data_IF_434835688002
#
_entry.id   IF_434835688002
#
_cell.length_a   1.000
_cell.length_b   1.000
_cell.length_c   1.000
_cell.angle_alpha   90.00
_cell.angle_beta   90.00
_cell.angle_gamma   90.00
#
_symmetry.space_group_name_H-M   'P 1'
#
loop_
_entity.id
_entity.type
_entity.pdbx_description
1 polymer ?
#
# COMPACT_ATOMS: atom_id res chain seq x y z
N UNK A 1 -20.31 -10.47 11.50
CA UNK A 1 -19.88 -9.79 12.48
C UNK A 1 -21.47 -8.64 12.24
N UNK A 2 -21.60 -7.89 13.66
CA UNK A 2 -22.69 -6.88 13.05
C UNK A 2 -22.55 -5.87 12.43
N UNK A 3 -22.97 -5.35 11.22
CA UNK A 3 -22.62 -3.99 10.48
C UNK A 3 -24.15 -3.47 10.50
N UNK A 4 -24.90 -2.41 10.41
CA UNK A 4 -26.32 -1.62 9.98
C UNK A 4 -25.94 -0.51 9.97
N UNK A 5 -27.03 0.00 8.73
CA UNK A 5 -27.17 1.40 8.53
C UNK A 5 -27.95 2.43 8.52
N UNK A 6 -27.89 3.35 9.32
CA UNK A 6 -28.74 4.33 9.82
C UNK A 6 -29.17 5.91 9.40
N UNK A 7 -29.66 6.08 8.22
CA UNK A 7 -29.08 7.54 7.33
C UNK A 7 -27.52 7.32 6.68
N UNK A 8 -26.65 8.14 7.61
CA UNK A 8 -25.35 8.69 6.58
C UNK A 8 -24.46 7.72 7.99
N UNK A 9 -24.99 7.01 8.44
CA UNK A 9 -24.40 6.44 10.06
C UNK A 9 -24.39 4.98 9.40
N UNK A 10 -22.93 4.29 9.64
CA UNK A 10 -22.68 2.81 9.58
C UNK A 10 -22.40 2.49 10.86
N UNK A 11 -23.07 1.48 11.67
CA UNK A 11 -22.61 0.97 12.39
C UNK A 11 -22.37 -0.03 12.59
N UNK A 12 -20.96 -0.56 13.16
CA UNK A 12 -20.24 -1.45 13.54
C UNK A 12 -19.70 -1.90 14.74
N UNK A 13 -20.71 -3.26 14.93
CA UNK A 13 -20.33 -3.87 16.32
C UNK A 13 -21.14 -2.38 17.46
N UNK A 14 -22.12 -2.16 17.00
CA UNK A 14 -22.89 -0.28 17.42
C UNK A 14 -21.85 0.57 17.87
N UNK A 15 -20.47 0.86 17.31
CA UNK A 15 -19.92 2.18 16.88
C UNK A 15 -20.02 2.65 16.15
N UNK A 16 -20.51 3.57 15.74
CA UNK A 16 -21.17 4.87 15.11
C UNK A 16 -19.95 5.22 13.75
N UNK A 17 -19.99 5.32 12.57
CA UNK A 17 -19.11 6.25 11.48
C UNK A 17 -19.64 6.87 10.51
N UNK A 18 -19.55 8.29 10.19
CA UNK A 18 -19.83 8.81 9.13
C UNK A 18 -19.41 7.95 7.64
N UNK A 19 -20.60 8.20 7.08
CA UNK A 19 -20.82 7.16 5.55
C UNK A 19 -20.76 8.61 4.42
N UNK A 20 -19.92 8.69 3.93
CA UNK A 20 -20.13 9.51 3.35
C UNK A 20 -20.82 8.93 1.74
N UNK A 21 -21.95 8.96 1.58
CA UNK A 21 -22.71 8.50 0.57
C UNK A 21 -22.35 9.12 -0.47
N UNK A 22 -22.00 10.03 -1.10
CA UNK A 22 -21.44 10.29 -2.75
C UNK A 22 -20.15 9.48 -3.07
N UNK A 23 -19.43 9.20 -1.89
CA UNK A 23 -18.47 8.42 -2.36
C UNK A 23 -18.49 7.16 -2.09
N UNK A 24 -19.78 6.43 -1.54
CA UNK A 24 -20.17 5.18 -1.56
C UNK A 24 -20.59 4.56 -2.32
N UNK A 25 -21.38 5.96 -3.34
CA UNK A 25 -21.94 5.67 -4.88
C UNK A 25 -20.78 4.94 -5.82
N UNK A 26 -19.95 5.67 -5.83
CA UNK A 26 -18.75 5.29 -6.80
C UNK A 26 -17.91 3.85 -6.34
N UNK A 27 -18.31 3.28 -5.19
CA UNK A 27 -18.00 2.27 -5.23
C UNK A 27 -17.88 0.66 -5.86
N UNK A 28 -16.79 0.90 -6.86
CA UNK A 28 -16.93 -0.34 -7.54
C UNK A 28 -16.92 -1.97 -7.02
N UNK A 29 -15.65 -1.80 -6.27
CA UNK A 29 -15.39 -3.03 -4.99
C UNK A 29 -15.39 -2.80 -3.67
N UNK A 30 -14.73 -3.02 -2.51
CA UNK A 30 -14.76 -2.99 -1.35
C UNK A 30 -13.16 -2.24 -1.34
N UNK A 31 -13.05 -1.22 -0.80
CA UNK A 31 -12.04 -1.13 0.20
C UNK A 31 -11.06 -1.78 0.48
N UNK A 32 -9.76 -1.94 0.20
CA UNK A 32 -8.82 -2.56 0.67
C UNK A 32 -8.40 -2.36 2.33
N UNK A 33 -7.67 -3.24 3.18
CA UNK A 33 -7.99 -3.30 3.83
C UNK A 33 -5.78 -2.21 4.75
N UNK A 34 -6.42 -1.36 5.23
CA UNK A 34 -4.52 -0.73 5.10
C UNK A 34 -3.55 -1.83 5.97
N UNK A 35 -2.26 -1.53 5.29
CA UNK A 35 -1.55 -2.32 6.54
C UNK A 35 -1.12 -1.29 7.81
N UNK A 36 -1.04 -2.47 8.70
CA UNK A 36 -0.36 -2.32 9.86
C UNK A 36 0.80 -1.32 9.67
N UNK A 37 0.56 -0.51 10.94
CA UNK A 37 1.97 0.78 11.05
C UNK A 37 2.83 -0.27 11.58
N UNK A 38 4.23 -0.18 11.38
CA UNK A 38 5.38 -0.88 12.08
C UNK A 38 5.32 0.42 13.15
N UNK A 39 6.19 -0.41 14.81
CA UNK A 39 5.94 0.06 15.99
C UNK A 39 6.81 1.60 15.81
N UNK A 40 6.67 2.46 16.80
CA UNK A 40 7.57 4.05 16.45
C UNK A 40 8.71 3.18 17.10
N UNK A 41 9.96 3.93 16.44
CA UNK A 41 11.23 3.64 16.39
C UNK A 41 12.24 3.90 17.85
N UNK A 42 12.62 3.10 18.30
CA UNK A 42 13.35 3.11 19.71
C UNK A 42 14.60 3.73 19.86
N UNK A 43 14.91 3.36 18.24
CA UNK A 43 16.33 4.20 17.96
C UNK A 43 16.06 6.17 17.84
N UNK A 44 16.95 6.59 18.54
CA UNK A 44 16.85 8.42 18.15
C UNK A 44 16.70 9.37 16.56
N UNK A 45 17.05 8.32 15.48
CA UNK A 45 17.02 9.06 14.38
C UNK A 45 16.16 8.44 13.37
N UNK A 46 15.03 7.51 13.84
CA UNK A 46 14.24 6.68 12.94
C UNK A 46 12.81 7.15 13.71
N UNK A 47 11.84 7.07 12.78
CA UNK A 47 9.93 7.35 13.42
C UNK A 47 9.87 6.17 13.36
N UNK A 48 10.94 5.04 11.88
CA UNK A 48 10.37 3.30 11.97
C UNK A 48 11.35 3.07 11.70
N UNK A 49 11.78 1.76 11.90
CA UNK A 49 12.60 0.86 11.56
C UNK A 49 12.64 -0.73 12.18
N UNK A 50 13.05 -0.98 11.34
CA UNK A 50 12.83 -2.99 10.82
C UNK A 50 13.28 -3.75 12.00
N UNK A 51 13.81 -2.86 12.89
CA UNK A 51 14.27 -4.13 14.21
C UNK A 51 13.13 -4.08 15.15
N UNK A 52 12.71 -2.82 15.45
CA UNK A 52 11.45 -2.64 16.02
C UNK A 52 10.23 -3.57 15.54
N UNK A 53 10.01 -3.69 14.39
CA UNK A 53 9.15 -4.76 14.26
C UNK A 53 9.80 -6.49 13.94
N UNK A 54 10.64 -6.39 14.25
CA UNK A 54 11.97 -7.89 14.27
C UNK A 54 11.47 -8.01 15.98
N UNK A 55 11.73 -6.93 17.06
CA UNK A 55 11.04 -6.97 18.40
C UNK A 55 9.78 -7.19 18.69
N UNK A 56 8.74 -6.60 18.10
CA UNK A 56 6.91 -7.23 17.67
C UNK A 56 7.06 -8.22 17.46
N UNK A 57 7.41 -8.86 16.85
CA UNK A 57 7.29 -10.36 15.84
C UNK A 57 8.11 -11.78 17.32
N UNK A 58 9.05 -11.53 17.26
CA UNK A 58 10.32 -11.77 17.84
C UNK A 58 9.06 -12.58 19.74
N UNK A 59 8.34 -11.71 20.38
CA UNK A 59 7.51 -12.12 20.96
C UNK A 59 6.78 -13.30 20.94
N UNK A 60 6.70 -13.26 19.76
CA UNK A 60 5.77 -14.63 19.22
C UNK A 60 6.29 -15.76 18.42
N UNK A 61 7.94 -15.88 18.50
CA UNK A 61 8.58 -17.15 17.82
C UNK A 61 7.77 -17.16 16.26
N UNK A 62 7.64 -16.53 15.19
CA UNK A 62 7.20 -17.16 14.23
C UNK A 62 7.69 -16.69 12.99
N UNK A 63 8.30 -17.60 12.34
CA UNK A 63 9.07 -17.05 10.73
C UNK A 63 8.36 -15.71 10.25
N UNK A 64 9.56 -14.90 9.74
CA UNK A 64 8.73 -13.67 9.05
C UNK A 64 9.19 -13.68 7.52
N UNK A 65 8.23 -13.35 6.46
CA UNK A 65 8.55 -12.95 5.25
C UNK A 65 8.66 -11.47 5.53
N UNK A 66 10.06 -11.15 4.61
CA UNK A 66 10.46 -9.68 4.58
C UNK A 66 10.28 -9.27 2.73
N UNK A 67 9.16 -8.32 1.89
CA UNK A 67 9.11 -7.81 0.86
C UNK A 67 9.65 -6.82 0.62
N UNK A 68 10.25 -6.22 -0.34
CA UNK A 68 9.97 -4.71 -0.88
C UNK A 68 9.06 -4.39 -0.79
N UNK A 69 8.71 -3.27 -0.49
CA UNK A 69 7.45 -2.19 -0.57
C UNK A 69 7.55 -1.88 -2.13
N UNK A 70 7.09 -2.41 -3.25
CA UNK A 70 6.77 -1.14 -4.39
C UNK A 70 6.19 -0.09 -4.38
N UNK A 71 7.07 0.76 -5.28
CA UNK A 71 7.04 2.46 -5.48
C UNK A 71 5.48 2.81 -6.19
N UNK A 72 4.44 1.85 -5.88
CA UNK A 72 3.17 2.43 -6.23
C UNK A 72 1.64 2.45 -5.45
N UNK A 73 0.45 2.27 -6.11
CA UNK A 73 -0.62 2.35 -5.29
C UNK A 73 -1.09 1.05 -4.94
N UNK A 74 -1.81 0.35 -4.02
CA UNK A 74 -2.17 -0.86 -3.83
C UNK A 74 -3.43 -1.04 -5.21
N UNK A 75 -4.44 -1.82 -5.31
CA UNK A 75 -5.11 -1.99 -6.05
C UNK A 75 -5.59 -3.41 -6.42
N UNK A 76 -6.70 -3.55 -5.94
CA UNK A 76 -7.86 -4.79 -5.97
C UNK A 76 -8.20 -5.03 -7.78
N UNK A 77 -7.70 -6.45 -7.90
CA UNK A 77 -7.91 -6.97 -9.13
C UNK A 77 -9.33 -8.04 -9.44
N UNK A 78 -9.98 -7.56 -10.09
CA UNK A 78 -11.01 -8.53 -10.51
C UNK A 78 -11.12 -9.05 -12.13
N UNK A 79 -10.74 -10.19 -12.21
CA UNK A 79 -10.45 -10.66 -13.81
C UNK A 79 -10.95 -12.13 -13.56
N UNK A 80 -12.19 -12.31 -14.71
CA UNK A 80 -12.98 -13.28 -15.40
C UNK A 80 -12.84 -13.56 -16.23
N UNK A 81 -12.87 -14.89 -16.20
CA UNK A 81 -12.64 -16.19 -17.30
C UNK A 81 -13.01 -15.86 -18.69
N UNK A 82 -14.45 -15.05 -18.75
CA UNK A 82 -15.05 -14.80 -19.64
C UNK A 82 -16.13 -13.62 -19.65
N UNK A 83 -16.71 -12.62 -20.58
CA UNK A 83 -17.45 -11.36 -19.97
C UNK A 83 -18.55 -11.82 -19.60
N UNK A 84 -19.28 -13.06 -19.85
CA UNK A 84 -20.26 -13.96 -18.71
C UNK A 84 -19.89 -13.88 -17.23
N UNK A 85 -19.02 -14.41 -17.05
CA UNK A 85 -18.37 -14.56 -15.38
C UNK A 85 -18.68 -13.45 -15.25
N UNK A 86 -17.96 -11.99 -15.62
CA UNK A 86 -17.52 -10.90 -15.21
C UNK A 86 -19.06 -10.39 -14.96
N UNK A 87 -19.93 -10.35 -16.20
CA UNK A 87 -21.08 -9.61 -15.80
C UNK A 87 -22.15 -10.58 -14.43
N UNK A 88 -21.82 -11.64 -14.26
CA UNK A 88 -22.53 -12.44 -13.14
C UNK A 88 -21.83 -11.75 -11.94
N UNK A 89 -20.81 -11.39 -11.66
CA UNK A 89 -20.41 -10.52 -10.30
C UNK A 89 -20.41 -9.14 -10.23
N UNK A 90 -19.78 -8.37 -11.61
CA UNK A 90 -20.08 -7.31 -11.48
C UNK A 90 -21.19 -6.48 -12.30
N UNK A 91 -22.39 -6.98 -12.49
CA UNK A 91 -23.37 -6.50 -13.36
C UNK A 91 -22.83 -5.84 -13.91
N UNK A 92 -22.17 -6.01 -15.12
CA UNK A 92 -21.50 -5.13 -16.33
C UNK A 92 -20.75 -5.90 -17.38
N UNK A 93 -21.02 -5.98 -18.31
CA UNK A 93 -20.53 -6.36 -19.61
C UNK A 93 -18.94 -6.33 -19.45
N UNK A 94 -18.33 -6.64 -18.91
CA UNK A 94 -16.96 -6.77 -18.93
C UNK A 94 -15.70 -7.66 -18.07
N UNK A 95 -14.87 -7.76 -18.53
CA UNK A 95 -13.63 -8.85 -18.67
C UNK A 95 -13.11 -8.92 -17.32
N UNK A 96 -12.84 -7.43 -16.35
CA UNK A 96 -12.77 -7.15 -14.93
C UNK A 96 -12.86 -5.74 -14.80
N UNK A 97 -12.08 -5.93 -13.98
CA UNK A 97 -12.12 -4.08 -12.98
C UNK A 97 -10.85 -3.95 -12.62
N UNK A 98 -10.54 -2.63 -11.77
CA UNK A 98 -9.16 -2.45 -11.21
C UNK A 98 -9.70 -1.64 -10.27
N UNK A 99 -9.77 -1.72 -9.18
CA UNK A 99 -10.14 -0.51 -8.28
C UNK A 99 -8.85 -0.01 -6.96
N UNK A 100 -8.67 1.09 -6.66
CA UNK A 100 -7.74 1.70 -5.91
C UNK A 100 -8.20 1.19 -4.76
N UNK A 101 -7.59 1.42 -3.54
CA UNK A 101 -7.22 1.02 -2.27
C UNK A 101 -8.44 1.77 -1.18
N UNK A 102 -8.94 2.90 -2.13
CA UNK A 102 -10.38 2.84 -1.48
C UNK A 102 -11.88 2.64 -1.96
N UNK A 103 -11.79 1.70 -3.03
CA UNK A 103 -12.68 1.00 -3.56
C UNK A 103 -13.17 1.39 -5.15
N UNK A 104 -12.36 3.00 -5.59
CA UNK A 104 -12.78 3.54 -6.78
C UNK A 104 -11.85 2.57 -7.65
N UNK A 105 -12.53 2.64 -9.11
CA UNK A 105 -11.76 2.65 -10.36
C UNK A 105 -10.56 3.62 -10.24
N UNK A 106 -9.46 2.40 -10.43
CA UNK A 106 -8.26 2.91 -10.78
C UNK A 106 -7.84 3.46 -12.33
N UNK A 107 -8.31 3.66 -12.79
CA UNK A 107 -7.97 4.07 -14.55
C UNK A 107 -9.28 4.30 -15.03
N UNK A 108 -8.81 4.94 -16.51
CA UNK A 108 -10.34 5.08 -16.94
C UNK A 108 -10.10 4.03 -17.71
N UNK A 109 -11.51 4.10 -18.41
CA UNK A 109 -12.08 2.91 -19.24
C UNK A 109 -11.22 2.04 -20.30
N UNK A 110 -10.48 3.15 -20.94
CA UNK A 110 -9.75 2.74 -22.40
C UNK A 110 -8.50 2.33 -21.62
N UNK A 111 -7.56 2.35 -20.49
CA UNK A 111 -6.54 2.11 -19.95
C UNK A 111 -6.71 0.50 -19.20
N UNK A 112 -8.47 0.95 -18.58
CA UNK A 112 -8.08 -0.42 -17.76
C UNK A 112 -8.52 -1.77 -18.88
N UNK A 113 -9.54 -1.45 -19.78
CA UNK A 113 -9.40 -2.57 -20.53
C UNK A 113 -8.23 -3.03 -21.26
N UNK A 114 -7.08 -2.05 -21.77
CA UNK A 114 -5.88 -2.78 -21.87
C UNK A 114 -5.24 -3.53 -21.55
N UNK A 115 -5.18 -3.47 -19.89
CA UNK A 115 -4.65 -3.40 -18.58
C UNK A 115 -5.53 -4.99 -18.22
N UNK A 116 -6.19 -5.19 -18.08
CA UNK A 116 -7.28 -6.38 -17.91
C UNK A 116 -7.09 -7.28 -18.97
N UNK A 117 -7.09 -6.87 -20.15
CA UNK A 117 -6.40 -7.82 -21.32
C UNK A 117 -5.18 -8.32 -20.59
N UNK A 118 -4.33 -7.72 -20.74
CA UNK A 118 -3.25 -7.94 -20.58
C UNK A 118 -3.01 -9.43 -19.11
N UNK A 119 -3.74 -8.86 -18.09
CA UNK A 119 -3.68 -9.64 -17.20
C UNK A 119 -4.60 -11.10 -17.31
N UNK A 120 -5.81 -10.50 -17.98
CA UNK A 120 -6.23 -11.97 -18.41
C UNK A 120 -5.90 -13.07 -19.08
N UNK A 121 -5.00 -12.42 -19.59
CA UNK A 121 -4.05 -13.39 -20.89
C UNK A 121 -3.03 -14.35 -20.51
N UNK A 122 -2.91 -13.80 -19.06
CA UNK A 122 -1.63 -14.17 -18.15
C UNK A 122 -2.31 -14.95 -17.24
N UNK A 123 -3.22 -14.61 -16.49
CA UNK A 123 -3.76 -15.98 -16.06
C UNK A 123 -4.85 -16.81 -16.64
N UNK A 124 -4.72 -16.72 -17.92
CA UNK A 124 -4.96 -17.82 -18.78
C UNK A 124 -4.24 -18.99 -19.40
N UNK A 125 -2.89 -18.29 -19.32
CA UNK A 125 -2.01 -19.11 -19.85
C UNK A 125 -1.31 -19.93 -18.64
N UNK A 126 -1.08 -18.97 -17.54
CA UNK A 126 -1.51 -19.88 -16.59
C UNK A 126 -2.31 -20.99 -15.56
N UNK A 127 -3.36 -21.04 -16.87
CA UNK A 127 -4.59 -21.88 -16.16
C UNK A 127 -5.35 -21.85 -15.03
N UNK A 128 -5.52 -20.61 -14.93
CA UNK A 128 -6.18 -20.14 -13.72
C UNK A 128 -7.95 -20.33 -13.95
N UNK A 129 -8.37 -19.93 -15.56
CA UNK A 129 -9.37 -20.52 -15.68
C UNK A 129 -9.81 -21.51 -16.46
N UNK A 130 -9.00 -22.64 -16.36
CA UNK A 130 -9.53 -23.88 -15.93
C UNK A 130 -10.94 -24.59 -14.77
N UNK A 131 -10.53 -24.16 -14.20
CA UNK A 131 -11.91 -24.39 -12.80
C UNK A 131 -12.34 -23.46 -12.45
N UNK A 132 -11.77 -22.09 -12.39
CA UNK A 132 -12.11 -20.56 -11.75
C UNK A 132 -13.29 -19.97 -12.77
N UNK A 133 -13.99 -19.20 -12.22
CA UNK A 133 -14.87 -18.26 -13.16
C UNK A 133 -14.00 -16.60 -13.16
N UNK A 134 -13.17 -16.57 -11.77
CA UNK A 134 -12.85 -15.36 -11.56
C UNK A 134 -11.52 -15.65 -10.84
N UNK A 135 -10.50 -14.43 -10.83
CA UNK A 135 -9.32 -14.23 -10.31
C UNK A 135 -9.84 -13.04 -9.27
N UNK A 136 -9.20 -12.83 -8.19
CA UNK A 136 -9.36 -11.99 -7.54
C UNK A 136 -8.30 -11.72 -6.72
N UNK A 137 -7.23 -10.43 -6.84
CA UNK A 137 -5.90 -10.57 -6.28
C UNK A 137 -5.83 -9.10 -5.90
N UNK A 138 -4.62 -8.76 -5.36
CA UNK A 138 -4.38 -7.53 -4.15
C UNK A 138 -3.03 -7.36 -5.32
N UNK A 139 -2.72 -5.92 -5.46
CA UNK A 139 -1.20 -5.87 -6.37
C UNK A 139 -0.61 -4.43 -6.15
N UNK A 140 0.22 -4.27 -6.68
CA UNK A 140 0.96 -2.92 -6.03
C UNK A 140 0.94 -2.24 -7.58
N UNK A 141 0.68 -0.88 -7.60
CA UNK A 141 0.50 -0.74 -9.53
C UNK A 141 1.21 0.59 -9.56
N UNK A 142 2.47 0.94 -10.14
CA UNK A 142 3.68 2.07 -10.41
C UNK A 142 3.61 2.90 -11.68
N UNK A 143 3.92 4.10 -11.53
CA UNK A 143 4.11 4.83 -11.12
C UNK A 143 3.05 5.17 -10.09
N UNK A 144 3.56 5.92 -8.92
CA UNK A 144 2.74 6.89 -7.80
C UNK A 144 1.64 7.87 -8.85
N UNK A 145 2.74 8.54 -10.21
CA UNK A 145 1.56 9.54 -11.07
C UNK A 145 0.57 9.40 -11.95
N UNK A 146 0.56 7.95 -11.58
CA UNK A 146 -0.79 7.16 -11.97
C UNK A 146 -2.14 8.15 -11.67
N UNK A 147 -1.71 8.16 -10.09
CA UNK A 147 -3.07 8.73 -9.52
C UNK A 147 -2.76 10.30 -9.09
N UNK A 148 -1.62 10.72 -9.04
CA UNK A 148 -1.36 12.09 -8.62
C UNK A 148 0.06 13.18 -9.45
N UNK A 149 -0.92 14.20 -9.30
CA UNK A 149 0.12 15.00 -10.73
C UNK A 149 1.31 15.49 -9.43
N UNK A 150 2.41 15.21 -9.78
CA UNK A 150 3.53 15.74 -9.36
C UNK A 150 4.04 16.62 -9.56
N UNK A 151 3.90 17.10 -10.52
CA UNK A 151 4.51 18.54 -11.49
C UNK A 151 4.84 19.82 -10.12
N UNK A 152 3.27 20.19 -9.49
CA UNK A 152 3.97 21.22 -8.81
C UNK A 152 4.92 21.14 -7.17
N UNK A 153 4.65 19.62 -7.20
CA UNK A 153 5.96 18.83 -6.13
C UNK A 153 7.05 18.99 -6.37
N UNK A 154 7.80 18.40 -7.88
CA UNK A 154 8.99 18.89 -8.15
C UNK A 154 8.99 19.92 -8.41
N UNK A 155 8.45 20.94 -9.07
CA UNK A 155 8.90 22.44 -9.04
C UNK A 155 9.20 22.88 -7.74
N UNK A 156 8.02 22.87 -6.76
CA UNK A 156 8.92 23.17 -5.19
C UNK A 156 10.08 22.43 -4.79
N UNK A 157 10.43 21.14 -4.74
CA UNK A 157 11.58 20.87 -4.75
C UNK A 157 13.01 21.21 -5.42
N UNK A 158 12.71 21.34 -6.64
CA UNK A 158 14.22 22.18 -7.69
C UNK A 158 13.82 23.81 -6.73
N UNK A 159 12.76 24.62 -6.49
CA UNK A 159 13.16 26.05 -5.63
C UNK A 159 14.00 25.37 -4.04
N UNK A 160 13.40 24.81 -3.47
CA UNK A 160 13.60 24.69 -2.28
C UNK A 160 15.50 24.16 -2.50
N UNK A 161 15.78 23.32 -3.17
CA UNK A 161 17.13 23.05 -3.54
C UNK A 161 17.93 24.63 -3.31
N UNK A 162 17.02 25.38 -4.22
CA UNK A 162 18.06 26.66 -4.94
C UNK A 162 18.34 27.75 -3.63
N UNK A 163 17.14 27.56 -3.07
CA UNK A 163 16.55 28.40 -1.87
C UNK A 163 17.48 28.39 -0.87
N UNK A 164 17.79 26.97 -0.56
CA UNK A 164 18.76 26.30 0.63
C UNK A 164 20.20 26.57 0.18
N UNK A 165 20.57 26.48 -1.03
CA UNK A 165 21.66 26.59 -1.49
C UNK A 165 22.78 28.00 -1.03
N UNK A 166 21.86 28.90 -1.61
CA UNK A 166 22.00 30.58 -1.23
C UNK A 166 21.88 30.82 0.08
N UNK A 167 20.96 29.95 0.94
CA UNK A 167 20.92 30.04 2.33
C UNK A 167 22.22 29.68 2.94
N UNK A 168 22.84 28.39 2.17
CA UNK A 168 23.70 27.85 3.12
C UNK A 168 25.42 28.79 2.37
N UNK A 169 24.94 29.09 1.82
CA UNK A 169 26.37 30.26 1.35
C UNK A 169 26.42 31.51 2.62
N UNK A 170 25.29 31.95 2.75
CA UNK A 170 25.19 33.09 3.23
C UNK A 170 25.23 32.92 4.95
N UNK A 171 25.39 31.54 5.16
CA UNK A 171 25.16 31.11 6.85
C UNK A 171 26.61 31.52 7.69
N UNK A 172 26.16 32.33 8.87
CA UNK A 172 27.37 32.22 9.62
C UNK A 172 28.23 30.78 10.06
N UNK A 173 29.53 31.39 10.54
CA UNK A 173 30.22 29.81 10.57
C UNK A 173 29.92 29.07 11.53
N UNK A 174 29.03 29.25 12.40
CA UNK A 174 28.70 28.94 14.00
C UNK A 174 27.24 28.63 13.45
N UNK A 175 26.48 28.68 12.29
CA UNK A 175 25.20 27.74 12.18
C UNK A 175 25.52 26.87 10.67
N UNK A 176 26.57 26.67 10.30
CA UNK A 176 26.91 26.26 8.95
C UNK A 176 26.74 24.87 8.91
N UNK A 177 26.84 23.96 9.74
CA UNK A 177 26.27 22.84 9.86
C UNK A 177 24.96 22.28 9.52
N UNK A 178 24.27 23.36 10.43
CA UNK A 178 22.45 23.31 9.98
C UNK A 178 22.43 23.80 8.91
N UNK A 179 22.66 24.74 7.86
CA UNK A 179 22.30 25.06 6.86
C UNK A 179 23.06 24.02 5.49
N UNK A 180 23.86 22.90 5.71
CA UNK A 180 24.74 22.27 5.54
C UNK A 180 23.77 20.89 5.11
N UNK A 181 22.85 20.52 6.34
CA UNK A 181 21.80 19.69 6.89
C UNK A 181 20.83 19.90 5.54
N UNK A 182 20.24 21.51 6.10
CA UNK A 182 19.08 21.75 5.41
C UNK A 182 18.94 21.64 3.47
N UNK A 183 20.41 21.75 3.15
CA UNK A 183 20.69 21.98 1.94
C UNK A 183 20.81 20.00 1.44
N UNK A 184 21.59 19.61 2.23
CA UNK A 184 21.74 18.49 2.23
C UNK A 184 19.91 17.94 1.77
N UNK A 185 18.83 17.90 2.80
CA UNK A 185 17.65 17.04 2.80
C UNK A 185 17.06 17.45 1.47
N UNK A 186 17.26 18.84 1.10
CA UNK A 186 16.30 19.06 0.09
C UNK A 186 16.86 18.83 -1.30
N UNK A 187 17.86 18.43 -1.71
CA UNK A 187 18.96 16.88 -2.36
C UNK A 187 18.28 16.40 -2.05
N UNK A 188 17.99 15.28 -1.17
CA UNK A 188 17.37 14.18 -0.47
C UNK A 188 16.14 13.58 -0.93
N UNK A 189 15.08 14.79 -0.76
CA UNK A 189 13.89 15.08 -1.21
C UNK A 189 14.01 14.63 -2.30
N UNK A 190 14.10 15.80 -3.41
CA UNK A 190 13.89 15.46 -4.82
C UNK A 190 14.50 14.39 -5.09
N UNK A 191 15.70 13.57 -4.81
CA UNK A 191 16.26 12.30 -5.44
C UNK A 191 15.56 11.23 -5.46
N UNK A 192 15.02 11.81 -4.01
CA UNK A 192 13.40 10.51 -3.31
C UNK A 192 12.36 10.50 -4.51
N UNK A 193 12.19 11.88 -4.73
CA UNK A 193 10.63 12.49 -5.40
C UNK A 193 10.81 11.44 -6.76
N UNK A 194 12.25 11.86 -7.50
CA UNK A 194 12.60 11.08 -8.83
C UNK A 194 11.69 9.58 -9.23
N UNK A 195 12.27 8.90 -7.77
CA UNK A 195 11.64 7.46 -7.40
C UNK A 195 10.75 7.21 -7.97
N UNK A 196 9.58 7.83 -7.70
CA UNK A 196 8.18 7.86 -7.64
C UNK A 196 7.39 8.48 -8.87
N UNK A 197 7.97 8.93 -10.20
CA UNK A 197 7.61 9.39 -11.33
C UNK A 197 8.09 9.14 -12.17
N UNK A 198 7.05 8.71 -13.16
CA UNK A 198 7.96 8.70 -14.78
C UNK A 198 6.43 8.45 -15.78
N UNK A 199 7.13 9.17 -16.62
CA UNK A 199 5.77 8.78 -17.69
C UNK A 199 5.08 7.69 -18.22
N UNK A 200 3.70 7.44 -18.24
CA UNK A 200 3.50 5.89 -18.27
C UNK A 200 2.53 6.04 -19.35
N UNK A 201 2.59 4.74 -20.14
CA UNK A 201 1.29 3.88 -20.57
C UNK A 201 0.83 2.62 -20.29
N UNK A 202 0.14 1.86 -21.05
CA UNK A 202 -0.10 0.26 -20.50
C UNK A 202 1.27 -0.68 -20.94
N UNK A 203 2.03 0.05 -21.55
CA UNK A 203 3.74 -0.84 -21.13
C UNK A 203 4.35 -0.18 -20.53
N UNK A 204 4.59 0.29 -20.38
CA UNK A 204 5.60 1.18 -18.81
C UNK A 204 4.61 1.29 -17.22
N UNK A 205 3.42 0.66 -17.19
CA UNK A 205 2.99 0.47 -16.28
C UNK A 205 3.89 -1.01 -15.21
N UNK A 206 4.02 -0.99 -14.19
CA UNK A 206 4.55 -1.72 -13.46
C UNK A 206 3.94 -2.58 -12.31
N UNK A 207 3.14 -3.71 -12.49
CA UNK A 207 2.20 -3.98 -11.48
C UNK A 207 3.16 -5.40 -10.84
N UNK A 208 2.83 -5.38 -9.30
CA UNK A 208 3.56 -6.16 -8.50
C UNK A 208 2.18 -6.53 -7.31
N UNK A 209 2.28 -8.15 -7.83
CA UNK A 209 1.28 -9.00 -7.42
C UNK A 209 1.56 -9.27 -5.76
N UNK A 210 0.95 -8.83 -4.91
CA UNK A 210 0.93 -8.70 -3.38
C UNK A 210 -0.02 -10.22 -3.31
N UNK A 211 -0.95 -10.34 -2.91
CA UNK A 211 -1.93 -11.47 -2.23
C UNK A 211 -2.70 -11.59 -3.76
N UNK A 212 -2.79 -13.20 -3.72
CA UNK A 212 -3.83 -14.09 -4.06
C UNK A 212 -4.82 -13.73 -3.35
N UNK A 213 -6.22 -13.20 -3.56
CA UNK A 213 -7.30 -12.94 -2.43
C UNK A 213 -8.43 -14.05 -2.59
N UNK A 214 -8.77 -14.56 -3.50
CA UNK A 214 -9.78 -15.48 -3.89
C UNK A 214 -9.66 -16.07 -5.77
N UNK A 215 -10.25 -17.78 -5.55
CA UNK A 215 -10.99 -17.84 -6.98
C UNK A 215 -12.50 -17.68 -6.67
N UNK A 216 -13.20 -17.94 -7.48
CA UNK A 216 -14.59 -18.60 -7.77
C UNK A 216 -14.95 -19.70 -6.91
N UNK A 217 -13.72 -20.48 -5.94
CA UNK A 217 -13.62 -22.15 -5.90
C UNK A 217 -13.46 -21.64 -4.13
N UNK A 218 -12.72 -20.75 -3.89
CA UNK A 218 -11.87 -20.60 -2.59
C UNK A 218 -11.46 -19.54 -2.37
N UNK A 219 -11.47 -18.97 -0.98
CA UNK A 219 -9.98 -17.78 -0.52
C UNK A 219 -9.01 -18.21 -0.06
N UNK A 220 -8.28 -17.05 -0.43
CA UNK A 220 -6.65 -17.67 0.28
C UNK A 220 -6.33 -16.74 1.62
N UNK A 221 -7.51 -16.59 2.41
CA UNK A 221 -6.74 -15.60 3.43
C UNK A 221 -5.55 -16.50 4.67
N UNK A 222 -6.20 -17.57 4.43
CA UNK A 222 -5.53 -18.58 5.66
C UNK A 222 -4.47 -19.29 4.76
N UNK A 223 -3.35 -19.01 3.91
CA UNK A 223 -2.88 -19.59 3.15
C UNK A 223 -1.54 -19.21 3.08
N UNK A 224 -0.90 -19.86 3.30
CA UNK A 224 0.80 -19.09 3.88
C UNK A 224 1.37 -17.85 2.76
N UNK A 225 2.09 -17.39 3.25
CA UNK A 225 2.62 -16.18 2.61
C UNK A 225 3.40 -16.81 1.25
N UNK A 226 4.29 -17.69 1.44
CA UNK A 226 4.44 -18.31 0.02
C UNK A 226 3.79 -18.56 -0.82
N UNK A 227 2.28 -19.02 -0.50
CA UNK A 227 1.46 -18.94 -1.69
C UNK A 227 1.40 -17.62 -2.40
N UNK A 228 1.49 -16.96 -1.79
CA UNK A 228 1.15 -15.16 -2.89
C UNK A 228 2.35 -15.15 -3.47
N UNK A 229 3.64 -15.72 -2.66
CA UNK A 229 5.19 -15.19 -3.31
C UNK A 229 4.76 -15.92 -4.98
N UNK A 230 4.55 -17.23 -4.74
CA UNK A 230 4.61 -18.22 -6.06
C UNK A 230 3.46 -17.85 -7.10
N UNK A 231 2.27 -17.35 -6.81
CA UNK A 231 1.52 -16.62 -7.54
C UNK A 231 2.03 -15.09 -7.96
N UNK A 232 2.73 -14.39 -7.19
CA UNK A 232 3.29 -13.36 -7.98
C UNK A 232 4.84 -13.76 -8.99
N UNK A 233 5.47 -14.89 -8.59
CA UNK A 233 6.94 -15.31 -9.52
C UNK A 233 5.71 -15.72 -10.56
N UNK A 234 5.21 -16.87 -10.75
CA UNK A 234 4.18 -17.35 -11.83
C UNK A 234 3.99 -16.06 -12.92
N UNK A 235 3.04 -15.22 -12.22
CA UNK A 235 2.80 -14.17 -12.89
C UNK A 235 4.12 -13.13 -13.63
N UNK A 236 4.96 -12.59 -12.66
CA UNK A 236 6.03 -11.92 -13.08
C UNK A 236 6.97 -12.50 -14.46
N UNK A 237 6.28 -13.65 -14.83
CA UNK A 237 6.60 -14.24 -16.17
C UNK A 237 5.53 -13.29 -17.62
N UNK A 238 4.86 -12.83 -17.41
CA UNK A 238 4.27 -12.33 -18.38
C UNK A 238 4.12 -10.53 -18.08
N UNK A 239 4.28 -9.31 -19.12
CA UNK A 239 4.09 -8.02 -18.74
C UNK A 239 2.50 -7.89 -18.59
N UNK A 240 2.13 -6.96 -17.90
CA UNK A 240 3.34 -6.01 -17.18
C UNK A 240 3.54 -6.23 -15.68
N UNK A 241 3.81 -7.24 -15.26
CA UNK A 241 4.03 -7.90 -13.76
C UNK A 241 5.12 -7.70 -13.82
N UNK A 242 6.26 -7.54 -12.66
CA UNK A 242 7.38 -7.55 -12.26
C UNK A 242 7.64 -8.22 -10.96
N UNK A 243 8.51 -9.29 -10.66
CA UNK A 243 8.97 -9.87 -9.45
C UNK A 243 9.67 -8.68 -8.36
N UNK A 244 9.00 -9.23 -7.32
CA UNK A 244 9.23 -8.21 -6.45
C UNK A 244 10.32 -9.14 -5.01
N UNK A 245 11.36 -8.02 -4.62
CA UNK A 245 12.76 -8.71 -3.93
C UNK A 245 12.17 -9.10 -2.52
N UNK A 246 11.96 -10.40 -1.95
CA UNK A 246 12.06 -10.80 -0.79
C UNK A 246 12.89 -12.00 -0.13
N UNK A 247 12.25 -11.97 1.44
CA UNK A 247 13.50 -12.74 2.22
C UNK A 247 12.90 -13.26 2.98
N UNK A 248 13.20 -14.95 3.04
CA UNK A 248 12.39 -15.61 4.36
C UNK A 248 13.18 -15.50 5.65
N UNK A 249 12.86 -15.19 6.82
CA UNK A 249 13.98 -14.78 8.12
C UNK A 249 13.15 -15.76 9.28
N UNK A 250 13.88 -16.49 9.57
CA UNK A 250 13.94 -18.12 10.03
C UNK A 250 15.01 -17.76 11.51
N UNK A 251 16.20 -17.13 11.39
CA UNK A 251 17.19 -17.06 12.20
C UNK A 251 17.62 -15.49 12.39
N UNK A 252 18.22 -15.24 13.83
CA UNK A 252 18.94 -14.17 13.92
C UNK A 252 20.29 -13.51 12.97
N UNK A 253 21.00 -14.29 12.18
CA UNK A 253 21.49 -14.30 10.88
C UNK A 253 20.41 -13.84 9.78
N UNK A 254 19.32 -14.45 9.29
CA UNK A 254 18.49 -14.02 8.39
C UNK A 254 18.13 -12.54 8.99
N UNK A 255 17.77 -12.05 9.93
CA UNK A 255 17.54 -10.89 10.59
C UNK A 255 18.38 -9.88 10.31
N UNK A 256 19.41 -9.98 10.68
CA UNK A 256 20.61 -9.18 10.11
C UNK A 256 21.00 -8.88 8.99
N UNK A 257 20.96 -9.98 8.06
CA UNK A 257 21.01 -9.42 6.44
C UNK A 257 19.41 -8.50 6.20
N UNK A 258 18.31 -9.06 6.74
CA UNK A 258 16.67 -8.09 6.45
C UNK A 258 16.89 -7.04 6.74
N UNK A 259 17.82 -6.60 7.72
CA UNK A 259 18.01 -5.27 8.49
C UNK A 259 19.07 -4.19 7.60
N UNK A 260 20.04 -5.20 6.84
CA UNK A 260 20.97 -4.26 6.02
C UNK A 260 20.40 -4.30 4.48
N UNK A 261 19.65 -5.07 4.29
CA UNK A 261 19.05 -5.00 3.12
C UNK A 261 17.65 -3.74 3.29
N UNK A 262 16.92 -3.62 4.36
CA UNK A 262 16.13 -2.48 4.46
C UNK A 262 16.56 -1.18 4.63
N UNK A 263 17.87 -0.78 5.12
CA UNK A 263 18.79 0.01 5.15
C UNK A 263 19.33 0.40 3.95
N UNK A 264 19.68 -0.28 3.12
CA UNK A 264 20.09 -0.12 1.37
C UNK A 264 19.13 0.42 1.02
N UNK A 265 17.31 -0.22 0.86
CA UNK A 265 16.80 0.25 -0.08
C UNK A 265 16.12 1.61 0.87
N UNK A 266 16.11 2.13 2.31
CA UNK A 266 15.95 3.04 2.52
C UNK A 266 16.56 4.55 2.30
N UNK A 267 17.82 4.01 1.87
CA UNK A 267 18.99 4.88 1.63
C UNK A 267 19.06 5.44 -0.09
N UNK A 268 18.43 3.94 -0.73
CA UNK A 268 17.84 4.37 -2.20
C UNK A 268 16.65 5.07 -2.43
N UNK A 269 15.70 5.59 -1.20
CA UNK A 269 14.59 5.89 -1.57
C UNK A 269 13.50 5.12 -2.26
N UNK A 270 13.43 3.97 -1.59
CA UNK A 270 12.38 2.97 -2.23
C UNK A 270 11.28 3.53 -0.72
N UNK A 271 10.15 2.58 -1.09
CA UNK A 271 9.09 3.01 0.10
C UNK A 271 9.44 2.21 1.43
N UNK A 272 9.81 0.88 1.56
CA UNK A 272 10.29 0.40 2.53
C UNK A 272 10.18 -0.94 2.28
N UNK A 273 9.62 -1.88 3.24
CA UNK A 273 9.35 -3.11 2.91
C UNK A 273 8.27 -3.51 3.89
N UNK A 274 8.05 -4.57 3.30
CA UNK A 274 6.50 -5.23 3.74
C UNK A 274 6.90 -6.73 4.62
N UNK A 275 6.69 -6.64 6.24
CA UNK A 275 7.17 -7.53 7.01
C UNK A 275 5.16 -8.44 7.26
N UNK A 276 5.58 -10.00 7.38
CA UNK A 276 4.76 -10.20 7.28
C UNK A 276 5.17 -11.85 8.06
N UNK A 277 3.72 -12.82 8.76
CA UNK A 277 4.05 -13.92 9.27
C UNK A 277 3.97 -14.62 8.27
N UNK A 278 4.63 -16.06 8.41
CA UNK A 278 4.60 -16.27 7.39
C UNK A 278 3.16 -17.39 7.08
N UNK A 279 2.58 -17.72 8.62
CA UNK A 279 1.37 -18.21 8.70
C UNK A 279 0.37 -17.07 9.01
N UNK A 280 -0.76 -16.52 7.90
CA UNK A 280 -1.52 -15.06 7.73
C UNK A 280 -1.77 -14.87 9.32
N UNK A 281 -1.51 -13.94 10.32
CA UNK A 281 -1.88 -12.86 10.98
C UNK A 281 -2.01 -11.30 11.19
N UNK A 282 -0.79 -11.19 10.39
CA UNK A 282 -0.34 -9.75 10.57
C UNK A 282 0.74 -8.92 9.29
N UNK A 283 -0.02 -8.11 9.00
CA UNK A 283 0.61 -7.49 7.61
C UNK A 283 1.49 -6.11 8.30
N UNK A 284 3.01 -5.79 8.57
CA UNK A 284 3.32 -4.60 8.21
C UNK A 284 4.28 -4.26 7.91
N UNK A 285 4.01 -3.12 7.44
CA UNK A 285 4.42 -2.04 6.41
C UNK A 285 5.59 -1.17 7.81
N UNK A 286 6.90 -1.00 7.01
CA UNK A 286 8.05 -0.17 7.38
C UNK A 286 8.92 0.38 6.64
N UNK A 287 8.50 1.71 6.84
CA UNK A 287 9.31 2.62 5.95
C UNK A 287 10.39 3.47 5.79
N UNK A 288 10.97 3.65 4.86
CA UNK A 288 12.57 4.09 4.59
C UNK A 288 12.52 5.47 4.99
N UNK A 289 13.90 5.92 5.64
CA UNK A 289 13.62 7.62 5.96
C UNK A 289 13.62 7.90 4.89
N UNK A 290 14.17 8.05 3.78
CA UNK A 290 14.51 8.60 2.75
C UNK A 290 12.91 8.83 2.31
N UNK A 291 12.23 8.08 2.10
CA UNK A 291 10.93 7.92 1.52
C UNK A 291 10.27 8.61 2.69
N UNK A 292 10.26 8.59 3.90
CA UNK A 292 9.31 9.53 5.27
C UNK A 292 9.37 11.08 4.82
N UNK A 293 10.55 11.53 4.15
CA UNK A 293 10.61 12.90 3.78
C UNK A 293 9.23 13.34 2.79
N UNK A 294 8.87 12.41 2.30
CA UNK A 294 7.88 12.77 1.23
C UNK A 294 6.94 12.98 1.89
N UNK A 295 6.09 12.22 3.40
CA UNK A 295 5.07 11.84 3.92
C UNK A 295 4.99 12.85 5.34
N UNK A 296 6.14 13.27 6.00
CA UNK A 296 6.65 14.29 6.82
C UNK A 296 7.65 15.93 6.57
N UNK A 297 7.97 15.32 5.48
CA UNK A 297 8.13 16.77 5.24
C UNK A 297 9.75 16.95 4.82
N UNK A 298 10.44 18.14 3.84
CA UNK A 298 11.47 18.06 3.89
C UNK A 298 12.74 17.33 4.82
N UNK A 299 12.50 18.58 6.03
CA UNK A 299 13.31 18.42 7.27
C UNK A 299 12.17 17.49 8.21
N UNK A 300 11.84 16.20 8.00
CA UNK A 300 11.44 16.36 9.01
C UNK A 300 12.50 15.07 9.93
N UNK A 301 14.11 14.85 9.48
CA UNK A 301 14.58 14.13 10.02
C UNK A 301 15.57 15.10 11.31
N UNK A 302 15.32 16.40 11.11
CA UNK A 302 15.71 17.76 12.49
C UNK A 302 15.11 17.00 13.98
N UNK A 303 16.16 16.93 15.00
CA UNK A 303 15.94 16.23 16.26
C UNK A 303 14.28 16.62 16.84
N UNK A 304 13.93 17.94 16.63
CA UNK A 304 12.52 18.37 17.49
C UNK A 304 11.34 17.68 16.65
N UNK A 305 11.48 17.80 14.93
CA UNK A 305 10.32 17.60 13.94
C UNK A 305 10.44 15.92 14.37
N UNK A 306 11.56 14.99 14.39
CA UNK A 306 11.19 13.88 14.62
C UNK A 306 10.71 13.03 15.96
N UNK A 307 10.86 13.96 16.65
CA UNK A 307 10.65 13.32 17.90
C UNK A 307 8.92 13.85 18.33
N UNK A 308 8.56 14.76 17.64
CA UNK A 308 7.06 15.35 17.69
C UNK A 308 6.09 14.57 16.78
N UNK A 309 6.91 14.06 15.42
CA UNK A 309 6.19 13.04 14.45
C UNK A 309 6.30 11.46 15.49
N UNK A 310 7.36 11.35 16.50
CA UNK A 310 6.81 10.31 17.09
C UNK A 310 6.03 10.24 18.30
N UNK A 311 5.75 11.43 18.80
CA UNK A 311 4.69 11.39 19.97
C UNK A 311 3.25 11.27 19.49
N UNK A 312 3.32 12.30 18.49
CA UNK A 312 2.21 12.40 17.81
C UNK A 312 1.58 11.19 16.96
N UNK A 313 2.46 10.06 16.78
CA UNK A 313 2.42 9.14 16.12
C UNK A 313 0.79 7.85 16.69
N UNK A 314 -0.21 7.82 16.56
CA UNK A 314 -1.61 7.32 16.87
C UNK A 314 -1.82 5.48 16.15
N UNK A 315 -1.82 4.33 17.38
CA UNK A 315 -2.06 3.21 17.36
C UNK A 315 -3.50 3.26 16.14
N UNK A 316 -3.42 2.69 15.36
CA UNK A 316 -4.54 1.89 14.13
C UNK A 316 -4.83 0.91 14.24
N UNK A 317 -4.50 0.17 15.14
CA UNK A 317 -4.21 -1.61 15.44
C UNK A 317 -5.80 -2.11 14.63
N UNK A 318 -6.80 -1.21 16.01
CA UNK A 318 -7.78 -1.75 16.20
C UNK A 318 -8.67 -1.62 14.90
N UNK A 319 -8.92 -0.17 14.13
CA UNK A 319 -9.30 0.12 12.76
C UNK A 319 -8.88 -0.42 12.09
N UNK A 320 -7.59 -0.82 11.64
CA UNK A 320 -7.18 -2.08 10.50
C UNK A 320 -7.19 -3.21 10.74
N UNK A 321 -7.02 -4.07 11.76
CA UNK A 321 -7.88 -5.30 12.27
C UNK A 321 -9.51 -5.40 11.91
N UNK A 322 -10.38 -4.11 12.22
CA UNK A 322 -11.92 -4.25 12.25
C UNK A 322 -11.99 -4.28 10.50
N UNK A 323 -11.61 -3.54 9.48
CA UNK A 323 -11.13 -3.08 7.84
C UNK A 323 -11.10 -4.60 7.30
N UNK A 324 -9.62 -5.30 7.83
CA UNK A 324 -9.66 -6.79 7.76
C UNK A 324 -10.87 -7.78 7.70
N UNK A 325 -11.19 -7.51 8.76
CA UNK A 325 -12.53 -8.10 8.86
C UNK A 325 -13.45 -7.63 8.13
N UNK A 326 -14.29 -6.65 7.84
CA UNK A 326 -15.14 -5.85 6.87
C UNK A 326 -14.81 -6.89 5.11
N UNK A 327 -13.49 -6.39 5.00
CA UNK A 327 -12.90 -7.16 3.37
C UNK A 327 -12.95 -8.58 3.76
N UNK A 328 -12.66 -9.55 4.39
CA UNK A 328 -12.80 -10.58 4.28
C UNK A 328 -14.01 -11.33 4.51
N UNK A 329 -15.29 -10.62 5.20
CA UNK A 329 -16.72 -10.83 5.31
C UNK A 329 -17.32 -10.09 3.66
N UNK A 330 -16.98 -9.30 2.93
CA UNK A 330 -16.95 -8.91 1.93
C UNK A 330 -16.50 -9.71 0.88
N UNK A 331 -15.61 -10.54 0.59
CA UNK A 331 -15.04 -11.37 -0.16
C UNK A 331 -15.56 -12.67 -0.09
N UNK A 332 -16.12 -13.06 1.49
CA UNK A 332 -16.57 -14.18 1.55
C UNK A 332 -18.18 -14.24 0.69
N UNK A 333 -18.65 -13.11 1.02
CA UNK A 333 -20.30 -12.42 0.53
C UNK A 333 -20.04 -12.55 -1.30
N UNK A 334 -18.98 -11.95 -1.79
CA UNK A 334 -18.66 -11.97 -2.94
C UNK A 334 -19.13 -12.61 -4.29
N UNK A 335 -18.20 -14.05 -3.34
CA UNK A 335 -17.64 -15.60 -4.13
C UNK A 335 -19.16 -15.92 -4.29
N UNK A 336 -20.23 -16.03 -3.14
CA UNK A 336 -21.59 -16.34 -3.04
C UNK A 336 -22.82 -15.79 -4.30
N UNK A 337 -22.45 -14.71 -4.24
CA UNK A 337 -23.10 -13.61 -5.01
C UNK A 337 -24.10 -13.23 -3.89
N UNK A 338 -23.97 -12.77 -2.53
CA UNK A 338 -24.51 -12.62 -1.89
C UNK A 338 -24.49 -11.08 -1.63
N UNK A 339 -25.44 -10.21 -1.23
CA UNK A 339 -25.44 -9.24 -1.17
C UNK A 339 -24.15 -8.43 0.19
N UNK A 340 -23.02 -7.87 -0.70
CA UNK A 340 -21.61 -7.62 -0.06
C UNK A 340 -21.42 -6.19 0.20
N UNK A 341 -22.52 -5.00 -0.15
CA UNK A 341 -22.72 -3.79 -0.46
C UNK A 341 -22.58 -2.83 1.32
N UNK A 342 -23.43 -3.26 1.87
CA UNK A 342 -23.15 -2.83 3.48
C UNK A 342 -21.91 -2.95 4.07
N UNK A 343 -20.84 -4.08 3.58
CA UNK A 343 -19.74 -4.31 3.92
C UNK A 343 -18.69 -3.25 3.38
N UNK A 344 -18.61 -3.09 2.25
CA UNK A 344 -18.01 -2.23 1.59
C UNK A 344 -18.64 -0.96 1.71
N UNK A 345 -18.93 -0.68 2.35
CA UNK A 345 -19.57 0.76 2.75
C UNK A 345 -19.09 0.86 4.11
N UNK A 346 -19.25 -0.18 5.03
CA UNK A 346 -18.43 -0.10 5.97
C UNK A 346 -16.71 -0.05 6.11
N UNK A 347 -16.60 -0.96 5.40
CA UNK A 347 -14.90 -0.67 4.83
C UNK A 347 -14.37 0.81 5.05
N UNK A 348 -15.52 1.71 3.99
CA UNK A 348 -14.98 2.77 3.24
C UNK A 348 -15.20 3.48 4.19
N UNK A 349 -15.87 3.71 5.25
CA UNK A 349 -16.09 4.78 6.69
C UNK A 349 -15.68 4.71 7.61
N UNK A 350 -14.75 3.42 7.42
CA UNK A 350 -13.30 3.24 8.43
C UNK A 350 -12.07 3.64 7.35
N UNK A 351 -12.08 3.37 6.35
CA UNK A 351 -11.10 4.00 5.23
C UNK A 351 -10.81 5.60 5.51
N UNK A 352 -12.03 6.09 5.55
CA UNK A 352 -11.96 7.40 5.38
C UNK A 352 -11.25 8.35 6.82
N UNK A 353 -11.95 7.28 7.85
CA UNK A 353 -11.43 7.89 9.28
C UNK A 353 -9.69 7.48 9.32
N UNK A 354 -9.54 6.62 8.98
CA UNK A 354 -7.84 6.29 9.11
C UNK A 354 -7.21 7.39 8.00
N UNK A 355 -7.81 7.67 6.95
CA UNK A 355 -6.88 8.72 6.24
C UNK A 355 -6.63 10.05 6.59
N UNK A 356 -8.16 10.17 7.36
CA UNK A 356 -8.14 11.14 8.25
C UNK A 356 -6.96 12.03 9.03
N UNK A 357 -7.15 10.44 10.09
CA UNK A 357 -5.64 10.55 11.02
C UNK A 357 -4.61 10.50 10.51
N UNK A 358 -4.29 10.19 9.27
CA UNK A 358 -2.70 10.41 8.45
C UNK A 358 -3.05 11.58 7.92
N UNK A 359 -3.96 12.26 7.23
CA UNK A 359 -3.47 13.92 7.00
C UNK A 359 -3.72 14.84 8.01
N UNK A 360 -3.64 14.63 9.14
CA UNK A 360 -3.27 16.15 10.03
C UNK A 360 -1.87 15.67 10.40
N UNK A 361 -1.36 14.63 9.93
CA UNK A 361 0.28 15.13 9.84
C UNK A 361 0.97 15.95 9.06
N UNK A 362 0.06 16.19 7.83
CA UNK A 362 1.26 16.70 6.42
C UNK A 362 0.39 18.21 6.06
N UNK A 363 -0.40 18.90 7.37
CA UNK A 363 -0.76 20.28 7.78
C UNK A 363 -0.22 20.82 8.50
N UNK A 364 1.32 21.01 8.32
CA UNK A 364 1.76 21.94 8.69
C UNK A 364 3.17 22.39 7.91
#
# INVERSE_FOLDING_TARGET
MNVRLEGNVIYIHNTPYELDTAFAEQLTMTPLPAFFQAPVATNSDHVEHIDDVFAYFGERQMPLVMRQHANGHRALFFVSKDAACGNAYLQRDVLGSITNAAGAPFFNAALEAQIVESVHEALRALGYFSDAEFVLFEAIIAPYSLQYDVAAVLTFAEHEIAARHAELQLAPPHLKDVYTERFRNAICFEATLHNYHWSFDARTIQIAPLQLVATSRETFFDAPVTTHIDFAKQLAAFAPFVDVPHMLIETEADEMEAIARWTEWSELGVVGAIVETLEPTTRMIVRGREYLRLIYGIDYTAPHELRDKKEARRSTLHEVALQRTLYEEWVQRFLRRDDAHLYARASLALHVQLEEQHELFCDD
#
